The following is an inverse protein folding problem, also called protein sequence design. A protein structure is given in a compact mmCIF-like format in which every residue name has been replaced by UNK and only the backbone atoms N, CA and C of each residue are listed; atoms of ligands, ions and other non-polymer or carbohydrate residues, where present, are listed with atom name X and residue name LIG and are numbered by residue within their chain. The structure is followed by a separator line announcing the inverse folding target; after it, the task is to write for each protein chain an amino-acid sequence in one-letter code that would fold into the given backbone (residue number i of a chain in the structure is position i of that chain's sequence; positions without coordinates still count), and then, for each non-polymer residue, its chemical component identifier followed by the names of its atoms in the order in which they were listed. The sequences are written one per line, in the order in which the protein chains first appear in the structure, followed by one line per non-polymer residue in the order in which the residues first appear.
data_IF_073141940452
#
_entry.id   IF_073141940452
#
_cell.length_a   1.000
_cell.length_b   1.000
_cell.length_c   1.000
_cell.angle_alpha   90.00
_cell.angle_beta   90.00
_cell.angle_gamma   90.00
#
_symmetry.space_group_name_H-M   'P 1'
#
loop_
_entity.id
_entity.type
_entity.pdbx_description
1 polymer ?
#
# COMPACT_ATOMS: atom_id res chain seq x y z
N UNK A 1 -13.22 -9.90 -4.99
CA UNK A 1 -12.05 -10.02 -4.36
C UNK A 1 -11.62 -10.28 -2.96
N UNK A 2 -11.59 -10.82 -1.61
CA UNK A 2 -11.47 -10.34 -0.23
C UNK A 2 -10.54 -9.76 -0.34
N UNK A 3 -9.14 -10.14 -0.84
CA UNK A 3 -7.67 -9.47 -0.90
C UNK A 3 -8.00 -8.06 -0.92
N UNK A 4 -8.73 -7.40 -2.00
CA UNK A 4 -9.20 -6.54 -2.60
C UNK A 4 -9.46 -5.44 -1.55
N UNK A 5 -10.75 -6.36 -1.22
CA UNK A 5 -11.83 -5.63 -0.34
C UNK A 5 -11.16 -5.04 0.76
N UNK A 6 -10.66 -6.20 1.32
CA UNK A 6 -9.34 -5.79 2.69
C UNK A 6 -8.70 -4.36 2.63
N UNK A 7 -7.99 -4.35 1.70
CA UNK A 7 -6.98 -3.37 0.86
C UNK A 7 -8.06 -2.18 0.78
N UNK A 8 -8.89 -1.90 0.36
CA UNK A 8 -9.40 -1.05 0.32
C UNK A 8 -10.05 -0.51 1.29
N UNK A 9 -10.87 -1.11 2.31
CA UNK A 9 -10.97 -0.86 3.29
C UNK A 9 -10.27 -0.15 4.82
N UNK A 10 -9.19 -0.95 4.34
CA UNK A 10 -7.76 -0.50 5.43
C UNK A 10 -7.35 0.85 4.54
N UNK A 11 -7.39 1.22 3.72
CA UNK A 11 -7.14 2.40 2.79
C UNK A 11 -7.74 3.66 3.02
N UNK A 12 -9.05 3.24 3.25
CA UNK A 12 -10.07 4.22 3.21
C UNK A 12 -10.03 4.71 4.35
N UNK A 13 -9.96 3.81 6.02
CA UNK A 13 -9.83 4.34 7.29
C UNK A 13 -8.54 5.37 7.16
N UNK A 14 -7.12 4.55 6.42
CA UNK A 14 -6.24 6.11 6.62
C UNK A 14 -6.47 7.05 5.90
N UNK A 15 -7.21 6.94 4.38
CA UNK A 15 -7.43 8.12 4.08
C UNK A 15 -8.34 9.15 5.00
N UNK A 16 -9.00 8.60 5.80
CA UNK A 16 -9.87 9.70 6.67
C UNK A 16 -9.19 9.83 7.83
N UNK A 17 -8.22 9.70 7.94
CA UNK A 17 -7.03 9.57 9.23
C UNK A 17 -7.26 11.58 9.65
N UNK A 18 -7.09 11.82 10.97
CA UNK A 18 -7.15 13.39 11.17
C UNK A 18 -5.82 13.63 11.36
N UNK A 19 -5.00 13.93 10.27
CA UNK A 19 -3.44 14.21 10.53
C UNK A 19 -3.34 15.19 11.48
N UNK A 20 -3.82 16.49 11.71
CA UNK A 20 -4.25 17.21 12.77
C UNK A 20 -4.07 17.10 14.15
N UNK A 21 -5.27 16.00 14.07
CA UNK A 21 -5.30 15.37 15.49
C UNK A 21 -3.65 14.41 15.80
N UNK A 22 -2.90 13.85 15.04
CA UNK A 22 -1.99 13.18 15.40
C UNK A 22 -1.07 13.99 15.92
N UNK A 23 -1.30 14.94 15.62
CA UNK A 23 0.28 16.37 15.80
C UNK A 23 0.21 16.51 17.46
N UNK A 24 -1.17 16.62 17.64
CA UNK A 24 -0.86 16.98 19.38
C UNK A 24 -1.52 15.17 20.12
N UNK A 25 -1.84 14.44 19.39
CA UNK A 25 -1.96 12.96 20.47
C UNK A 25 -1.25 11.56 19.70
N UNK A 26 -0.47 11.33 20.84
CA UNK A 26 0.56 10.14 20.43
C UNK A 26 0.25 9.26 20.43
N UNK A 27 -1.40 8.89 21.11
CA UNK A 27 -1.90 7.38 20.47
C UNK A 27 -2.61 7.35 19.07
N UNK A 28 -3.07 8.30 19.04
CA UNK A 28 -3.57 8.69 17.89
C UNK A 28 -2.19 8.34 16.35
N UNK A 29 -1.72 8.74 16.97
CA UNK A 29 -0.51 9.23 15.91
C UNK A 29 0.21 7.70 15.85
N UNK A 30 1.07 6.79 17.00
CA UNK A 30 0.64 5.66 16.44
C UNK A 30 -0.56 4.73 15.93
N UNK A 31 -1.62 4.97 16.38
CA UNK A 31 -2.40 4.59 15.40
C UNK A 31 -2.52 4.57 13.74
N UNK A 32 -2.24 5.96 13.97
CA UNK A 32 -1.72 5.87 11.87
C UNK A 32 -0.83 5.43 11.75
N UNK A 33 -0.02 5.36 11.98
CA UNK A 33 1.33 4.50 11.49
C UNK A 33 1.26 2.91 11.42
N UNK A 34 0.64 2.58 12.25
CA UNK A 34 0.02 0.74 12.15
C UNK A 34 -1.03 0.98 11.23
N UNK A 35 -2.13 2.05 10.79
CA UNK A 35 -2.63 1.70 9.63
C UNK A 35 -2.28 1.92 8.38
N UNK A 36 -1.38 2.86 8.63
CA UNK A 36 -0.12 2.99 7.29
C UNK A 36 0.85 0.89 6.92
N UNK A 37 1.08 0.66 7.84
CA UNK A 37 1.54 -0.69 8.21
C UNK A 37 0.79 -1.39 7.40
N UNK A 38 -0.51 -1.82 8.23
CA UNK A 38 -1.71 -2.54 7.50
C UNK A 38 -1.58 -2.58 6.07
N UNK A 39 -2.18 -1.34 5.99
CA UNK A 39 -2.41 -0.84 4.68
C UNK A 39 -1.86 -1.14 3.74
N UNK A 40 -0.82 -1.08 3.82
CA UNK A 40 0.90 -1.64 2.79
C UNK A 40 0.72 -3.12 2.56
N UNK A 41 0.60 -3.64 3.87
CA UNK A 41 0.54 -5.03 4.04
C UNK A 41 -0.18 -5.81 2.71
N UNK A 42 -1.91 -5.26 2.92
CA UNK A 42 -2.83 -5.71 2.36
C UNK A 42 -2.48 -5.00 0.85
N UNK A 43 -2.41 -3.75 0.44
CA UNK A 43 -1.87 -3.69 -0.84
C UNK A 43 -0.72 -4.39 -1.55
N UNK A 44 0.17 -5.11 -1.06
CA UNK A 44 1.16 -5.56 -1.72
C UNK A 44 0.40 -6.95 -2.08
N UNK A 45 -0.01 -7.58 -1.31
CA UNK A 45 -0.84 -8.86 -1.15
C UNK A 45 -1.88 -9.00 -2.40
N UNK A 46 -2.58 -7.81 -2.34
CA UNK A 46 -4.11 -8.12 -3.23
C UNK A 46 -3.06 -7.79 -4.70
N UNK A 47 -2.30 -7.03 -4.64
CA UNK A 47 -1.14 -6.71 -5.86
C UNK A 47 -0.95 -8.43 -6.33
N UNK A 48 -0.23 -8.98 -5.68
CA UNK A 48 0.19 -10.21 -5.95
C UNK A 48 -1.00 -11.26 -6.87
N UNK A 49 -2.02 -11.38 -5.72
CA UNK A 49 -2.92 -12.24 -6.63
C UNK A 49 -3.65 -11.71 -7.94
N UNK A 50 -3.44 -10.31 -7.62
CA UNK A 50 -4.35 -9.91 -8.85
C UNK A 50 -3.39 -10.36 -10.23
N UNK A 51 -1.95 -10.44 -10.01
CA UNK A 51 -1.18 -10.47 -11.05
C UNK A 51 -1.20 -11.91 -11.05
N UNK A 52 -1.32 -12.85 -9.89
CA UNK A 52 -1.13 -13.96 -10.42
C UNK A 52 -2.53 -14.60 -11.31
N UNK A 53 -3.84 -13.64 -10.99
CA UNK A 53 -5.25 -13.91 -12.36
C UNK A 53 -4.97 -14.04 -13.38
N UNK A 54 -3.75 -12.60 -13.52
CA UNK A 54 -3.52 -12.38 -14.89
C UNK A 54 -2.70 -13.40 -15.70
N UNK A 55 -2.38 -14.43 -15.15
CA UNK A 55 -1.05 -15.30 -15.19
C UNK A 55 0.26 -14.32 -15.90
N UNK A 56 0.95 -13.65 -14.74
CA UNK A 56 1.77 -13.39 -14.70
C UNK A 56 3.10 -13.87 -14.32
N UNK A 57 3.86 -14.25 -15.01
CA UNK A 57 5.29 -15.16 -14.34
C UNK A 57 5.63 -14.72 -13.12
N UNK A 58 6.09 -15.91 -12.15
CA UNK A 58 6.54 -15.58 -10.85
C UNK A 58 5.67 -14.83 -9.60
N UNK A 59 4.82 -14.62 -9.94
CA UNK A 59 3.80 -13.86 -9.05
C UNK A 59 3.65 -14.76 -7.91
N UNK A 60 3.14 -16.26 -8.37
CA UNK A 60 2.78 -17.08 -6.90
C UNK A 60 3.63 -16.70 -6.09
N UNK A 61 5.00 -16.79 -5.88
CA UNK A 61 6.06 -16.32 -4.57
C UNK A 61 6.84 -14.98 -4.45
N UNK A 62 7.29 -15.06 -3.67
CA UNK A 62 8.32 -13.70 -4.01
C UNK A 62 8.29 -12.86 -2.25
N UNK A 63 9.11 -12.29 -2.10
CA UNK A 63 9.16 -10.87 -0.70
C UNK A 63 8.27 -10.06 -1.20
N UNK A 64 8.17 -9.12 -0.54
CA UNK A 64 7.04 -7.68 -1.29
C UNK A 64 8.14 -6.69 -2.00
N UNK A 65 9.25 -6.61 -1.91
CA UNK A 65 10.15 -5.91 -2.55
C UNK A 65 9.96 -6.68 -3.67
N UNK A 66 10.00 -7.92 -4.32
CA UNK A 66 10.05 -8.46 -5.40
C UNK A 66 8.83 -8.50 -6.38
N UNK A 67 7.81 -8.98 -5.33
CA UNK A 67 6.19 -8.47 -5.48
C UNK A 67 5.96 -7.04 -6.43
N UNK A 68 6.33 -6.26 -5.88
CA UNK A 68 6.47 -4.57 -6.27
C UNK A 68 7.18 -4.06 -7.12
N UNK A 69 8.45 -4.91 -7.32
CA UNK A 69 9.17 -4.86 -8.63
C UNK A 69 8.72 -5.44 -10.03
N UNK A 70 8.28 -6.12 -9.36
CA UNK A 70 7.23 -7.72 -10.37
C UNK A 70 6.12 -6.43 -11.10
N UNK A 71 5.28 -5.90 -10.46
CA UNK A 71 4.16 -4.70 -10.74
C UNK A 71 4.57 -3.75 -11.45
N UNK A 72 5.45 -3.28 -11.14
CA UNK A 72 6.27 -2.24 -11.86
C UNK A 72 6.49 -2.77 -12.89
N UNK A 73 7.41 -3.90 -13.36
CA UNK A 73 7.59 -4.08 -14.75
C UNK A 73 6.62 -4.90 -15.71
N UNK A 74 5.24 -4.77 -15.16
CA UNK A 74 3.79 -5.44 -15.86
C UNK A 74 2.69 -4.35 -15.37
N UNK A 75 3.31 -3.25 -15.48
CA UNK A 75 2.56 -2.40 -15.63
C UNK A 75 1.39 -1.87 -14.69
N UNK A 76 1.44 -2.84 -13.41
CA UNK A 76 0.55 -2.42 -12.25
C UNK A 76 0.87 -1.40 -11.53
N UNK A 77 1.54 -1.06 -11.32
CA UNK A 77 2.52 0.18 -10.36
C UNK A 77 3.17 1.30 -11.67
N UNK A 78 3.22 2.42 -11.51
CA UNK A 78 4.08 3.57 -12.77
C UNK A 78 5.11 4.18 -11.54
N UNK A 79 5.24 4.05 -10.21
CA UNK A 79 5.99 4.85 -9.03
C UNK A 79 6.62 3.61 -8.43
N UNK A 80 7.37 3.19 -8.90
CA UNK A 80 8.66 2.06 -7.89
C UNK A 80 9.48 2.75 -6.78
N UNK A 81 9.41 3.81 -7.08
CA UNK A 81 10.42 4.76 -6.21
C UNK A 81 9.48 4.84 -4.58
N UNK A 82 8.16 5.18 -5.27
CA UNK A 82 7.37 5.76 -3.76
C UNK A 82 7.14 4.19 -3.19
N UNK A 83 6.68 3.19 -4.13
CA UNK A 83 6.26 1.97 -2.56
C UNK A 83 7.72 1.24 -2.82
N UNK A 84 9.14 1.57 -3.17
CA UNK A 84 10.00 0.82 -2.47
C UNK A 84 10.23 1.82 -1.15
N UNK A 85 10.28 3.19 -1.34
CA UNK A 85 10.26 3.88 -0.04
C UNK A 85 8.68 3.66 1.04
N UNK A 86 7.84 3.17 0.64
CA UNK A 86 6.93 2.60 1.36
C UNK A 86 7.45 1.51 2.61
N UNK A 87 7.92 0.50 1.65
CA UNK A 87 8.73 -0.70 2.26
C UNK A 87 9.18 -0.31 3.12
N UNK A 88 10.65 0.17 2.61
CA UNK A 88 11.78 1.18 3.53
C UNK A 88 10.79 1.48 4.69
N UNK A 89 9.99 2.63 4.89
CA UNK A 89 9.96 3.06 5.88
C UNK A 89 8.72 2.09 6.99
N UNK A 90 7.79 1.22 6.11
CA UNK A 90 7.30 0.50 6.93
C UNK A 90 7.95 -0.88 7.71
N UNK A 91 9.05 -1.22 7.12
CA UNK A 91 10.53 -2.21 7.81
C UNK A 91 10.73 -1.45 8.80
N UNK A 92 11.45 -0.06 8.96
CA UNK A 92 11.93 0.99 9.46
C UNK A 92 10.64 1.18 10.79
N UNK A 93 9.48 1.32 10.95
CA UNK A 93 8.50 2.25 11.27
C UNK A 93 9.06 1.68 13.06
N UNK A 94 8.81 0.26 13.19
CA UNK A 94 8.68 0.17 14.56
C UNK A 94 10.34 0.52 15.17
N UNK A 95 11.22 1.04 14.95
CA UNK A 95 12.00 1.38 15.49
C UNK A 95 12.53 3.17 15.22
N UNK A 96 11.42 4.00 14.98
CA UNK A 96 11.48 4.97 14.42
C UNK A 96 11.06 5.88 16.14
N UNK A 97 12.42 6.47 16.97
CA UNK A 97 12.64 6.78 18.19
C UNK A 97 12.42 8.09 18.24
N UNK A 98 12.80 9.11 17.59
CA UNK A 98 12.60 10.80 17.35
C UNK A 98 10.99 11.61 16.67
N UNK A 99 11.32 12.43 16.97
CA UNK A 99 10.26 12.84 16.04
C UNK A 99 10.03 13.97 14.80
N UNK A 100 11.26 14.15 14.34
CA UNK A 100 11.60 13.91 13.34
C UNK A 100 11.58 13.10 12.19
N UNK A 101 11.84 11.98 12.23
CA UNK A 101 11.54 10.43 11.94
C UNK A 101 9.77 10.90 12.01
N UNK A 102 9.17 10.28 13.07
CA UNK A 102 7.54 10.56 13.12
C UNK A 102 6.69 10.87 11.51
N UNK A 103 7.50 12.98 12.42
CA UNK A 103 7.17 13.89 11.20
C UNK A 103 7.37 13.56 9.71
N UNK A 104 8.27 13.63 8.99
CA UNK A 104 8.93 13.00 7.80
C UNK A 104 7.83 11.69 7.88
N UNK A 105 7.74 10.57 7.92
CA UNK A 105 6.49 9.91 7.63
C UNK A 105 5.18 10.65 7.74
N UNK A 106 4.79 11.10 8.59
CA UNK A 106 3.46 11.29 8.50
C UNK A 106 3.58 12.28 7.23
N UNK A 107 4.18 12.89 6.98
CA UNK A 107 4.35 14.26 5.61
C UNK A 107 3.88 12.85 4.60
N UNK A 108 4.89 12.09 4.20
CA UNK A 108 5.01 10.87 3.73
C UNK A 108 3.52 9.95 3.70
N UNK A 109 3.27 10.03 4.22
CA UNK A 109 1.80 8.55 4.22
C UNK A 109 0.78 9.75 3.40
N UNK A 110 0.94 11.32 4.31
CA UNK A 110 -0.41 12.08 3.93
C UNK A 110 -0.42 12.19 2.37
N UNK A 111 0.90 13.25 2.01
CA UNK A 111 1.41 13.65 0.76
C UNK A 111 1.60 12.65 -0.76
N UNK A 112 2.32 11.07 0.01
CA UNK A 112 2.99 10.46 -1.25
C UNK A 112 2.24 8.82 -1.11
N UNK A 113 1.96 8.76 0.22
CA UNK A 113 1.80 7.05 -0.27
C UNK A 113 0.08 6.95 0.09
N UNK A 114 -0.68 7.70 0.54
CA UNK A 114 -2.43 7.78 0.26
C UNK A 114 -2.50 7.62 -1.40
N UNK A 115 -2.13 9.03 -1.76
CA UNK A 115 -2.19 9.02 -3.17
C UNK A 115 -1.85 7.75 -3.52
N UNK A 116 -0.64 7.20 -3.50
CA UNK A 116 0.22 5.99 -4.52
C UNK A 116 -0.81 4.90 -4.39
N UNK A 117 -1.07 4.67 -2.77
CA UNK A 117 -2.28 3.36 -2.62
C UNK A 117 -3.54 3.60 -3.52
N UNK A 118 -4.33 5.07 -3.45
CA UNK A 118 -5.34 5.53 -3.91
C UNK A 118 -5.07 4.84 -5.46
N UNK A 119 -4.15 5.19 -6.35
CA UNK A 119 -3.57 5.18 -7.90
C UNK A 119 -3.67 3.11 -8.28
N UNK A 120 -3.25 2.34 -6.83
CA UNK A 120 -2.65 0.67 -6.98
C UNK A 120 -4.93 1.03 -6.94
N UNK A 121 -5.38 1.04 -6.01
CA UNK A 121 -6.56 0.81 -5.97
C UNK A 121 -7.31 0.84 -7.48
N UNK A 122 -7.14 1.80 -7.64
CA UNK A 122 -7.95 2.16 -9.09
C UNK A 122 -7.82 0.98 -10.26
N UNK A 123 -6.32 1.16 -10.50
CA UNK A 123 -5.42 0.43 -11.10
C UNK A 123 -5.85 -1.51 -10.68
N UNK A 124 -5.63 -2.05 -9.57
CA UNK A 124 -6.89 -3.24 -9.38
C UNK A 124 -8.01 -3.18 -9.49
N UNK A 125 -8.77 -3.02 -8.94
CA UNK A 125 -10.47 -2.62 -9.76
C UNK A 125 -10.27 -3.13 -11.07
N UNK A 126 -9.32 -1.91 -11.84
CA UNK A 126 -9.94 -1.65 -13.37
C UNK A 126 -9.37 -3.91 -13.76
N UNK A 127 -8.36 -4.19 -13.41
CA UNK A 127 -7.86 -5.00 -13.52
C UNK A 127 -8.39 -6.79 -13.49
N UNK A 128 -8.93 -6.30 -11.79
CA UNK A 128 -9.76 -7.25 -11.49
C UNK A 128 -11.10 -7.67 -12.48
N UNK A 129 -11.70 -6.33 -13.02
CA UNK A 129 -12.91 -6.62 -13.99
C UNK A 129 -12.33 -7.30 -15.31
N UNK A 130 -11.08 -6.64 -15.51
CA UNK A 130 -10.80 -7.43 -16.67
C UNK A 130 -10.38 -9.10 -16.95
N UNK A 131 -9.54 -9.40 -15.50
CA UNK A 131 -9.59 -10.68 -15.12
C UNK A 131 -10.77 -11.43 -15.29
N UNK A 132 -11.60 -10.73 -14.53
CA UNK A 132 -13.13 -11.78 -14.42
C UNK A 132 -13.91 -11.85 -15.96
N UNK A 133 -13.83 -10.52 -16.79
CA UNK A 133 -14.63 -10.26 -17.82
C UNK A 133 -14.00 -11.49 -19.04
N UNK A 134 -12.31 -11.91 -18.75
CA UNK A 134 -11.95 -12.67 -19.58
C UNK A 134 -11.99 -14.72 -19.45
N UNK A 135 -12.84 -14.79 -17.92
CA UNK A 135 -13.81 -16.08 -17.92
C UNK A 135 -15.04 -16.14 -18.24
N UNK A 136 -15.81 -15.43 -18.94
CA UNK A 136 -16.84 -15.24 -19.32
C UNK A 136 -17.06 -15.71 -21.13
#
# INVERSE_FOLDING_TARGET
MKKLDNFINCLTILANADFKMAETNDIYRTGVIGQFNLTFELAWKALQEIMRRHGVEDSSTGSPREILQLGYKFGFIDDSETWLLMLKKRNTSVHIYNEEEVDELFLLIRDSFIPAFTALKDTLVKKLDEAESNWE
#
